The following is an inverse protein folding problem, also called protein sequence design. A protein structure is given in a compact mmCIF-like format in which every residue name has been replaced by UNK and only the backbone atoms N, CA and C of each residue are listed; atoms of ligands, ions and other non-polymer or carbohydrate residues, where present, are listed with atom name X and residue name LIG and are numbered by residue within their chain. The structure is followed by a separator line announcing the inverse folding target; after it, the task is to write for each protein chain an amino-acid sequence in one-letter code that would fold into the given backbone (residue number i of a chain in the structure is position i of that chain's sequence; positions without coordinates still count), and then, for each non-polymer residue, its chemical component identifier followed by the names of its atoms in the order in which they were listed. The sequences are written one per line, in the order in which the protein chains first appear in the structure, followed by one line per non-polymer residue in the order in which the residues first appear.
data_IF_907997128806
#
_entry.id   IF_907997128806
#
_cell.length_a   1.000
_cell.length_b   1.000
_cell.length_c   1.000
_cell.angle_alpha   90.00
_cell.angle_beta   90.00
_cell.angle_gamma   90.00
#
_symmetry.space_group_name_H-M   'P 1'
#
loop_
_entity.id
_entity.type
_entity.pdbx_description
1 polymer ?
#
# COMPACT_ATOMS: atom_id res chain seq x y z
N UNK A 1 -24.34 3.31 -0.05
CA UNK A 1 -23.72 2.79 -1.03
C UNK A 1 -24.94 2.85 -2.58
N UNK A 2 -24.34 2.86 -3.72
CA UNK A 2 -25.33 3.04 -4.90
C UNK A 2 -24.77 1.84 -5.54
N UNK A 3 -25.71 0.48 -5.96
CA UNK A 3 -25.79 -0.35 -6.82
C UNK A 3 -26.36 0.15 -7.81
N UNK A 4 -26.01 -0.54 -9.22
CA UNK A 4 -26.28 -0.47 -10.68
C UNK A 4 -26.68 -1.93 -10.76
N UNK A 5 -28.26 -1.83 -10.39
CA UNK A 5 -28.80 -3.08 -10.99
C UNK A 5 -29.16 -3.33 -12.45
N UNK A 6 -29.49 -2.18 -13.21
CA UNK A 6 -29.22 -2.72 -14.77
C UNK A 6 -28.32 -2.20 -15.20
N UNK A 7 -27.52 -2.66 -16.07
CA UNK A 7 -26.71 -1.92 -16.64
C UNK A 7 -26.74 -1.39 -17.77
N UNK A 8 -28.47 -1.70 -18.55
CA UNK A 8 -29.01 -1.22 -19.89
C UNK A 8 -29.49 0.08 -19.48
N UNK A 9 -30.28 0.02 -18.45
CA UNK A 9 -31.38 1.00 -18.08
C UNK A 9 -30.53 2.21 -17.45
N UNK A 10 -29.35 2.22 -16.89
CA UNK A 10 -28.55 2.63 -15.86
C UNK A 10 -28.98 3.37 -14.46
N UNK A 11 -29.78 2.24 -14.35
CA UNK A 11 -30.71 2.45 -13.00
C UNK A 11 -29.63 2.18 -11.37
N UNK A 12 -29.93 2.96 -10.53
CA UNK A 12 -28.63 3.15 -9.47
C UNK A 12 -29.98 2.55 -8.22
N UNK A 13 -29.93 1.81 -7.72
CA UNK A 13 -30.58 1.50 -6.46
C UNK A 13 -29.39 1.90 -5.00
N UNK A 14 -30.08 3.23 -4.18
CA UNK A 14 -29.28 2.82 -3.08
C UNK A 14 -29.29 2.55 -1.74
N UNK A 15 -28.54 1.89 -1.32
CA UNK A 15 -28.47 0.98 -0.30
C UNK A 15 -27.77 1.27 1.10
N UNK A 16 -28.79 1.07 2.28
CA UNK A 16 -27.81 1.33 3.49
C UNK A 16 -27.61 0.36 4.04
N UNK A 17 -26.29 -0.31 4.34
CA UNK A 17 -25.66 -1.49 5.03
C UNK A 17 -25.10 -1.00 6.44
N UNK A 18 -25.92 -1.46 7.55
CA UNK A 18 -25.87 -0.98 8.96
C UNK A 18 -24.52 -2.42 9.29
N UNK A 19 -22.70 -2.03 9.46
CA UNK A 19 -21.99 -3.21 9.68
C UNK A 19 -22.66 -4.11 11.30
N UNK A 20 -22.54 -5.15 10.90
CA UNK A 20 -22.66 -6.01 12.21
C UNK A 20 -21.59 -5.11 13.60
N UNK A 21 -21.74 -5.66 15.09
CA UNK A 21 -21.01 -5.05 15.84
C UNK A 21 -19.72 -6.04 16.10
N UNK A 22 -19.04 -5.58 16.03
CA UNK A 22 -17.73 -5.36 16.10
C UNK A 22 -16.79 -5.20 17.10
N UNK A 23 -16.38 -6.22 18.26
CA UNK A 23 -15.44 -5.81 18.97
C UNK A 23 -13.83 -4.85 18.82
N UNK A 24 -13.48 -5.06 17.85
CA UNK A 24 -12.63 -4.38 17.09
C UNK A 24 -12.96 -2.93 16.56
N UNK A 25 -12.72 -1.58 17.88
CA UNK A 25 -12.77 -0.15 17.60
C UNK A 25 -12.40 0.43 16.36
N UNK A 26 -12.30 -0.51 15.21
CA UNK A 26 -11.98 0.29 14.10
C UNK A 26 -12.70 1.91 13.43
N UNK A 27 -11.39 2.41 13.28
CA UNK A 27 -12.42 4.23 12.98
C UNK A 27 -11.83 4.45 11.44
N UNK A 28 -12.32 5.66 11.06
CA UNK A 28 -12.11 5.81 9.53
C UNK A 28 -11.21 5.01 8.73
N UNK A 29 -12.40 4.13 8.42
CA UNK A 29 -11.94 3.31 7.06
C UNK A 29 -12.80 3.74 5.86
N UNK A 30 -12.32 3.11 4.76
CA UNK A 30 -12.42 3.45 3.28
C UNK A 30 -13.06 1.97 2.46
N UNK A 31 -13.81 2.36 1.50
CA UNK A 31 -13.90 1.04 0.98
C UNK A 31 -13.01 0.80 -0.09
N UNK A 32 -12.34 -0.34 -0.38
CA UNK A 32 -11.38 -0.74 -0.94
C UNK A 32 -11.60 -1.70 -1.99
N UNK A 33 -12.89 -1.94 -2.22
CA UNK A 33 -13.51 -2.56 -3.34
C UNK A 33 -14.14 -3.93 -2.67
N UNK A 34 -14.15 -4.73 -3.72
CA UNK A 34 -15.13 -5.67 -3.39
C UNK A 34 -14.47 -7.12 -3.92
N UNK A 35 -14.73 -8.50 -3.40
CA UNK A 35 -14.32 -9.74 -3.42
C UNK A 35 -14.91 -10.19 -4.77
N UNK A 36 -14.74 -11.50 -5.46
CA UNK A 36 -15.17 -12.14 -6.46
C UNK A 36 -16.16 -13.10 -5.58
N UNK A 37 -16.32 -12.99 -4.40
CA UNK A 37 -17.45 -13.20 -3.70
C UNK A 37 -18.61 -12.31 -3.11
N UNK A 38 -18.88 -11.10 -3.52
CA UNK A 38 -19.27 -9.58 -3.09
C UNK A 38 -19.29 -9.40 -1.97
N UNK A 39 -17.87 -9.72 -1.19
CA UNK A 39 -17.39 -9.15 0.17
C UNK A 39 -16.93 -7.81 -0.14
N UNK A 40 -17.59 -6.35 0.18
CA UNK A 40 -17.50 -5.38 0.98
C UNK A 40 -16.13 -5.25 1.66
N UNK A 41 -14.49 -5.00 0.93
CA UNK A 41 -13.54 -4.88 1.50
C UNK A 41 -13.29 -3.74 1.99
N UNK A 42 -13.10 -3.38 3.51
CA UNK A 42 -12.92 -2.19 4.29
C UNK A 42 -11.16 -1.94 4.57
N UNK A 43 -10.74 -1.42 4.73
CA UNK A 43 -9.85 -0.86 5.37
C UNK A 43 -9.49 0.36 6.51
N UNK A 44 -8.60 0.68 7.20
CA UNK A 44 -8.11 1.79 7.85
C UNK A 44 -7.38 2.64 7.13
N UNK A 45 -7.94 4.04 6.87
CA UNK A 45 -7.43 4.73 6.13
C UNK A 45 -6.03 5.49 6.48
N UNK A 46 -5.26 4.84 7.43
CA UNK A 46 -3.80 5.02 8.31
C UNK A 46 -3.70 4.32 9.27
N UNK A 47 -2.16 3.80 9.08
CA UNK A 47 -1.67 2.40 9.18
C UNK A 47 -1.98 2.98 11.04
N UNK A 48 -1.68 1.68 11.62
CA UNK A 48 -2.30 2.03 13.12
C UNK A 48 -1.60 0.53 14.03
N UNK A 49 -1.74 0.23 15.30
CA UNK A 49 -1.21 -0.58 15.85
C UNK A 49 -2.42 -1.19 16.81
N UNK A 50 -2.96 -2.44 16.36
CA UNK A 50 -3.50 -3.23 15.39
C UNK A 50 -3.91 -2.61 14.12
N UNK A 51 -3.42 -3.01 13.22
CA UNK A 51 -4.00 -2.58 11.83
C UNK A 51 -5.03 -3.39 10.98
N UNK A 52 -6.47 -3.45 10.95
CA UNK A 52 -7.38 -4.22 10.39
C UNK A 52 -8.00 -3.57 9.14
N UNK A 53 -8.22 -4.92 8.39
CA UNK A 53 -9.15 -4.82 6.91
C UNK A 53 -9.94 -5.68 7.71
N UNK A 54 -11.19 -5.23 7.11
CA UNK A 54 -12.59 -5.83 7.35
C UNK A 54 -13.32 -5.94 6.32
N UNK A 55 -13.61 -7.49 5.81
CA UNK A 55 -14.38 -8.12 5.07
C UNK A 55 -16.05 -8.28 5.46
N UNK A 56 -16.80 -7.62 4.80
CA UNK A 56 -18.29 -7.39 5.03
C UNK A 56 -19.13 -8.19 3.89
N UNK A 57 -19.89 -9.57 4.34
CA UNK A 57 -20.80 -9.90 3.30
C UNK A 57 -22.35 -9.03 3.38
N UNK A 58 -22.62 -8.61 2.65
CA UNK A 58 -24.09 -7.90 2.80
C UNK A 58 -25.40 -8.96 2.61
N UNK A 59 -25.12 -9.73 1.85
CA UNK A 59 -26.23 -11.07 1.93
C UNK A 59 -26.50 -11.88 3.20
N UNK A 60 -25.20 -12.05 3.76
CA UNK A 60 -24.98 -12.69 4.99
C UNK A 60 -25.33 -11.84 6.30
N UNK A 61 -25.27 -10.45 6.47
CA UNK A 61 -24.81 -9.70 7.04
C UNK A 61 -23.97 -9.98 8.14
N UNK A 62 -22.72 -10.76 7.96
CA UNK A 62 -21.56 -10.97 8.30
C UNK A 62 -20.63 -9.83 8.03
N UNK A 63 -19.58 -9.82 9.25
CA UNK A 63 -18.27 -8.72 9.16
C UNK A 63 -17.32 -9.75 9.72
N UNK A 64 -15.91 -9.62 9.22
CA UNK A 64 -14.87 -10.21 9.59
C UNK A 64 -14.04 -9.39 9.81
N UNK A 65 -13.30 -9.07 10.63
CA UNK A 65 -12.18 -8.87 10.75
C UNK A 65 -10.61 -9.47 10.75
N UNK A 66 -9.46 -8.71 10.10
CA UNK A 66 -8.36 -9.64 10.34
C UNK A 66 -6.83 -8.38 10.08
N UNK A 67 -6.27 -8.80 10.98
CA UNK A 67 -5.05 -7.93 11.92
C UNK A 67 -4.01 -8.46 10.61
N UNK A 68 -3.57 -7.29 10.49
CA UNK A 68 -1.91 -7.38 9.63
C UNK A 68 -1.14 -6.50 10.73
N UNK A 69 -0.38 -7.19 10.76
CA UNK A 69 1.16 -7.42 11.91
C UNK A 69 2.10 -6.40 11.32
N UNK A 70 2.83 -5.68 12.26
CA UNK A 70 4.03 -4.66 11.59
C UNK A 70 3.76 -3.34 10.65
N UNK A 71 2.30 -3.40 10.64
CA UNK A 71 2.00 -1.61 9.63
C UNK A 71 1.68 -1.18 11.24
N UNK A 72 2.05 0.38 11.08
CA UNK A 72 2.05 1.44 12.17
C UNK A 72 2.79 2.15 12.65
N UNK A 73 2.72 3.24 13.19
CA UNK A 73 3.85 3.87 14.27
C UNK A 73 4.39 2.72 15.43
N UNK A 74 5.77 2.73 15.75
CA UNK A 74 6.72 1.76 16.16
C UNK A 74 6.21 -0.03 15.84
N UNK A 75 5.49 -0.12 14.78
CA UNK A 75 5.93 -0.96 13.80
C UNK A 75 6.78 -1.48 12.93
N UNK A 76 6.89 -2.34 12.49
CA UNK A 76 8.63 -2.36 12.09
C UNK A 76 9.02 -2.21 10.69
N UNK A 77 7.65 -1.43 9.86
CA UNK A 77 7.81 -0.66 8.51
C UNK A 77 7.78 0.93 8.65
N UNK A 78 7.27 1.78 9.78
CA UNK A 78 6.93 2.74 9.73
C UNK A 78 7.26 3.60 10.64
N UNK A 79 7.88 4.64 10.81
CA UNK A 79 7.93 5.43 12.02
C UNK A 79 6.89 5.96 12.43
N UNK A 80 5.74 6.74 11.58
CA UNK A 80 4.70 7.93 11.66
C UNK A 80 3.67 7.01 11.33
N UNK A 81 2.83 7.33 11.54
CA UNK A 81 1.23 7.44 11.02
C UNK A 81 1.38 7.47 9.51
N UNK A 82 1.09 7.21 8.53
CA UNK A 82 1.10 6.82 7.18
C UNK A 82 -0.21 6.47 6.62
N UNK A 83 -0.53 7.21 5.31
CA UNK A 83 -2.00 7.30 4.50
C UNK A 83 -1.68 5.83 3.54
N UNK A 84 -3.04 4.95 3.70
CA UNK A 84 -3.28 3.25 3.18
C UNK A 84 -3.56 3.64 1.84
N UNK A 85 -3.06 2.72 0.84
CA UNK A 85 -3.75 2.52 -0.27
C UNK A 85 -3.80 1.39 -0.37
N UNK A 86 -5.11 0.63 -0.29
CA UNK A 86 -4.84 -0.41 -0.60
C UNK A 86 -5.79 -1.04 -2.08
N UNK A 87 -5.23 -2.16 -2.75
CA UNK A 87 -6.16 -2.39 -4.11
C UNK A 87 -6.71 -4.27 -3.81
N UNK A 88 -7.93 -4.45 -4.21
CA UNK A 88 -8.21 -6.03 -4.12
C UNK A 88 -7.66 -6.43 -5.69
N UNK A 89 -7.61 -7.30 -5.31
CA UNK A 89 -7.06 -8.37 -6.36
C UNK A 89 -5.51 -7.74 -7.27
N UNK A 90 -4.89 -7.66 -5.79
CA UNK A 90 -3.40 -7.00 -6.63
C UNK A 90 -2.35 -8.03 -7.20
N UNK A 91 -2.02 -8.21 -8.21
CA UNK A 91 -1.10 -8.87 -8.50
C UNK A 91 0.23 -8.24 -9.05
N UNK A 92 1.50 -8.81 -8.21
CA UNK A 92 2.90 -8.25 -8.73
C UNK A 92 3.37 -8.82 -9.74
N UNK A 93 4.38 -8.47 -10.33
CA UNK A 93 4.84 -9.00 -11.15
C UNK A 93 6.26 -9.33 -10.64
N UNK A 94 7.13 -10.51 -10.52
CA UNK A 94 8.44 -10.88 -9.92
C UNK A 94 9.19 -10.89 -10.71
N UNK A 95 9.15 -10.50 -12.33
CA UNK A 95 10.20 -11.10 -13.53
C UNK A 95 11.77 -10.02 -12.95
N UNK A 96 12.36 -10.70 -12.39
CA UNK A 96 13.59 -10.27 -12.21
C UNK A 96 14.75 -10.53 -13.27
N UNK A 97 14.52 -9.33 -13.68
CA UNK A 97 15.85 -9.69 -15.24
C UNK A 97 17.17 -9.12 -14.14
N UNK A 98 17.70 -10.10 -14.09
CA UNK A 98 19.34 -10.50 -13.92
C UNK A 98 19.70 -9.77 -15.06
N UNK A 99 20.25 -8.72 -14.98
CA UNK A 99 21.77 -7.66 -16.08
C UNK A 99 23.03 -8.45 -15.69
N UNK A 100 23.14 -9.73 -16.30
CA UNK A 100 24.71 -10.28 -15.99
C UNK A 100 25.02 -9.89 -17.19
N UNK A 101 26.04 -8.37 -16.99
CA UNK A 101 26.97 -7.66 -17.70
C UNK A 101 28.08 -8.45 -17.74
N UNK A 102 28.37 -9.57 -18.75
CA UNK A 102 29.78 -10.04 -18.77
C UNK A 102 30.82 -8.86 -19.10
N UNK A 103 31.15 -8.43 -17.88
CA UNK A 103 32.79 -7.20 -18.03
C UNK A 103 33.66 -8.29 -18.62
N UNK A 104 33.84 -8.39 -19.91
CA UNK A 104 35.45 -9.10 -20.47
C UNK A 104 36.31 -8.08 -19.96
N UNK A 105 37.41 -8.54 -18.99
CA UNK A 105 38.26 -7.92 -18.92
C UNK A 105 39.36 -7.91 -20.73
N UNK A 106 39.27 -6.18 -20.77
CA UNK A 106 40.69 -6.27 -21.76
C UNK A 106 41.75 -5.41 -20.99
N UNK A 107 43.03 -5.92 -20.62
CA UNK A 107 44.09 -5.61 -19.92
C UNK A 107 44.99 -4.38 -20.86
N UNK A 108 44.74 -3.46 -20.87
CA UNK A 108 45.14 -2.35 -21.60
C UNK A 108 46.36 -1.05 -20.12
N UNK A 109 47.49 -1.49 -20.07
CA UNK A 109 48.22 -0.66 -19.71
C UNK A 109 48.77 0.65 -20.21
N UNK A 110 48.58 1.96 -19.66
CA UNK A 110 48.25 2.99 -20.33
C UNK A 110 48.71 4.42 -19.45
N UNK A 111 49.87 5.04 -19.47
CA UNK A 111 50.37 6.14 -18.75
C UNK A 111 49.83 7.35 -18.35
N UNK A 112 50.19 7.84 -16.81
CA UNK A 112 49.92 9.17 -16.59
C UNK A 112 48.53 9.75 -16.34
N UNK A 113 48.16 10.85 -15.66
CA UNK A 113 48.95 11.27 -14.69
C UNK A 113 47.76 12.08 -13.75
N UNK A 114 48.50 12.28 -12.35
CA UNK A 114 47.33 12.37 -11.26
C UNK A 114 47.15 13.92 -11.10
N UNK A 115 45.84 14.05 -10.67
CA UNK A 115 45.30 15.52 -10.32
C UNK A 115 44.34 14.41 -8.82
N UNK A 116 44.51 15.15 -7.86
CA UNK A 116 43.62 14.32 -6.64
C UNK A 116 43.00 15.83 -6.68
N UNK A 117 41.71 16.03 -6.75
CA UNK A 117 40.71 17.36 -6.47
C UNK A 117 39.70 17.35 -5.16
N UNK A 118 39.97 17.73 -4.10
CA UNK A 118 39.64 17.56 -2.98
C UNK A 118 38.74 18.91 -2.93
N UNK A 119 37.95 18.53 -2.81
CA UNK A 119 36.19 19.72 -2.75
C UNK A 119 36.18 19.62 -1.19
N UNK A 120 36.45 20.49 -0.86
CA UNK A 120 36.60 21.42 0.65
C UNK A 120 34.87 21.97 0.77
N UNK A 121 34.29 21.75 1.98
CA UNK A 121 33.12 22.17 2.25
C UNK A 121 33.72 24.26 3.01
N UNK A 122 32.68 24.63 2.29
CA UNK A 122 32.55 26.19 2.53
C UNK A 122 31.20 26.08 3.98
N UNK A 123 31.71 26.46 4.93
CA UNK A 123 30.84 26.61 6.00
C UNK A 123 30.12 28.06 5.86
N UNK A 124 29.52 28.14 6.59
CA UNK A 124 28.44 29.74 6.72
C UNK A 124 28.77 30.14 6.71
N UNK A 125 28.16 31.43 6.16
CA UNK A 125 27.83 32.93 7.08
C UNK A 125 26.37 33.74 7.22
N UNK A 126 25.86 33.71 8.51
CA UNK A 126 24.97 34.53 8.57
C UNK A 126 24.63 35.93 9.00
N UNK A 127 24.19 36.87 8.28
CA UNK A 127 23.75 37.87 8.75
C UNK A 127 22.56 38.54 7.73
#
# INVERSE_FOLDING_TARGET
MSVLEDVEKEEWSKYVYTLPHNDIGVYNVFVVGMTARGEIVLAEKYTSKPFYVLYFNPEKNTLQSVEIQGVGPNGEAFETDCRVYAFVDHVEDLSVHSHIEHHSEGYGYGDGDGYEDEYEYDEEDES
#
